data_IF_804187111893
#
_entry.id   IF_804187111893
#
_cell.length_a   1.000
_cell.length_b   1.000
_cell.length_c   1.000
_cell.angle_alpha   90.00
_cell.angle_beta   90.00
_cell.angle_gamma   90.00
#
_symmetry.space_group_name_H-M   'P 1'
#
loop_
_entity.id
_entity.type
_entity.pdbx_description
1 polymer ?
#
# COMPACT_ATOMS: atom_id res chain seq x y z
N UNK A 1 32.85 1.96 34.46
CA UNK A 1 31.80 2.80 34.18
C UNK A 1 32.16 3.97 33.61
N UNK A 2 33.15 4.32 33.61
CA UNK A 2 33.62 5.73 32.99
C UNK A 2 33.80 6.35 31.63
N UNK A 3 33.61 5.01 30.68
CA UNK A 3 33.49 5.77 29.48
C UNK A 3 33.08 6.28 28.57
N UNK A 4 31.48 5.72 29.55
CA UNK A 4 30.09 6.04 29.10
C UNK A 4 30.08 7.76 29.60
N UNK A 5 30.46 8.42 30.45
CA UNK A 5 30.82 9.45 30.88
C UNK A 5 31.60 10.43 30.10
N UNK A 6 32.49 9.76 29.07
CA UNK A 6 33.40 11.01 28.80
C UNK A 6 32.37 11.71 27.31
N UNK A 7 32.60 12.87 27.63
CA UNK A 7 31.22 13.89 26.72
C UNK A 7 32.10 13.63 24.63
N UNK A 8 33.23 13.58 24.61
CA UNK A 8 33.65 13.07 23.08
C UNK A 8 33.40 11.80 22.79
N UNK A 9 33.53 10.83 23.83
CA UNK A 9 32.81 9.17 23.55
C UNK A 9 31.53 9.27 23.34
N UNK A 10 30.91 9.93 24.12
CA UNK A 10 29.17 10.15 23.53
C UNK A 10 28.85 10.95 22.63
N UNK A 11 29.35 11.95 22.41
CA UNK A 11 29.37 13.05 21.45
C UNK A 11 29.93 11.88 20.27
N UNK A 12 31.14 11.19 19.64
CA UNK A 12 31.37 11.44 18.16
C UNK A 12 31.03 9.79 18.51
N UNK A 13 31.16 8.46 19.30
CA UNK A 13 30.46 7.67 19.45
C UNK A 13 29.05 8.06 18.92
N UNK A 14 28.15 8.31 20.07
CA UNK A 14 26.95 8.48 20.07
C UNK A 14 26.39 9.12 18.13
N UNK A 15 26.94 10.23 17.70
CA UNK A 15 27.35 10.44 16.65
C UNK A 15 27.40 9.47 15.41
N UNK A 16 28.40 8.76 15.49
CA UNK A 16 28.82 7.51 14.50
C UNK A 16 27.73 6.65 14.50
N UNK A 17 27.74 6.23 15.81
CA UNK A 17 26.48 5.02 15.72
C UNK A 17 24.97 5.72 15.28
N UNK A 18 24.46 7.11 16.01
CA UNK A 18 23.51 7.51 15.08
C UNK A 18 23.19 7.69 13.86
N UNK A 19 24.10 8.08 13.01
CA UNK A 19 24.45 8.11 11.51
C UNK A 19 24.19 6.89 11.15
N UNK A 20 25.41 5.58 11.84
CA UNK A 20 25.19 4.51 10.75
C UNK A 20 23.73 3.95 11.35
N UNK A 21 22.70 3.97 12.45
CA UNK A 21 21.35 3.46 12.43
C UNK A 21 20.86 4.32 11.46
N UNK A 22 20.96 5.56 11.34
CA UNK A 22 19.98 5.98 10.16
C UNK A 22 20.27 5.95 8.72
N UNK A 23 21.30 5.52 8.05
CA UNK A 23 21.61 5.07 7.15
C UNK A 23 21.18 3.48 6.95
N UNK A 24 21.13 2.50 7.91
CA UNK A 24 20.11 1.53 8.05
C UNK A 24 18.67 1.37 7.88
N UNK A 25 18.45 2.19 8.37
CA UNK A 25 16.93 2.26 8.75
C UNK A 25 16.26 3.35 7.15
N UNK A 26 17.16 4.20 6.58
CA UNK A 26 16.83 4.74 5.65
C UNK A 26 17.18 3.75 4.42
N UNK A 27 18.15 3.14 4.37
CA UNK A 27 17.88 1.94 3.36
C UNK A 27 16.83 0.80 3.09
N UNK A 28 16.72 0.39 4.65
CA UNK A 28 15.70 -0.17 4.82
C UNK A 28 14.39 0.21 3.92
N UNK A 29 13.98 1.12 4.65
CA UNK A 29 12.69 2.04 4.52
C UNK A 29 12.51 2.35 2.90
N UNK A 30 13.78 2.64 2.16
CA UNK A 30 13.78 3.22 0.93
C UNK A 30 13.74 1.54 -0.03
N UNK A 31 14.40 0.66 0.35
CA UNK A 31 13.96 -0.34 -0.37
C UNK A 31 12.84 -1.07 -0.98
N UNK A 32 12.54 -1.13 0.43
CA UNK A 32 10.61 -1.81 0.75
C UNK A 32 9.45 -0.58 -0.68
N UNK A 33 10.27 0.90 -0.44
CA UNK A 33 9.57 2.19 -1.44
C UNK A 33 9.62 1.33 -2.73
N UNK A 34 11.08 1.53 -3.34
CA UNK A 34 11.32 0.93 -4.63
C UNK A 34 10.09 -0.28 -4.93
N UNK A 35 10.18 -1.28 -4.33
CA UNK A 35 9.54 -2.62 -4.46
C UNK A 35 7.79 -2.01 -4.57
N UNK A 36 7.19 -1.08 -4.06
CA UNK A 36 6.14 -0.97 -4.02
C UNK A 36 5.96 -0.30 -5.36
N UNK A 37 7.12 0.90 -5.22
CA UNK A 37 7.30 1.92 -7.06
C UNK A 37 6.86 0.54 -8.19
N UNK A 38 7.67 -0.42 -8.21
CA UNK A 38 7.99 -1.34 -9.08
C UNK A 38 6.32 -1.90 -9.02
N UNK A 39 5.82 -2.24 -8.31
CA UNK A 39 4.33 -3.04 -8.43
C UNK A 39 3.50 -2.14 -8.88
N UNK A 40 3.37 -0.69 -8.43
CA UNK A 40 2.74 0.25 -9.02
C UNK A 40 2.79 0.68 -10.62
N UNK A 41 4.13 0.52 -10.91
CA UNK A 41 4.26 0.84 -12.50
C UNK A 41 3.86 -0.26 -13.08
N UNK A 42 4.09 -1.88 -12.61
CA UNK A 42 3.33 -3.13 -13.70
C UNK A 42 1.72 -2.79 -13.21
N UNK A 43 1.25 -2.16 -12.37
CA UNK A 43 -0.64 -2.08 -11.76
C UNK A 43 -0.65 -1.10 -13.60
N UNK A 44 0.04 0.11 -13.69
CA UNK A 44 0.31 0.83 -14.58
C UNK A 44 0.14 0.77 -15.98
N UNK A 45 1.49 -0.15 -16.37
CA UNK A 45 1.86 -1.07 -17.70
C UNK A 45 0.29 -1.41 -18.08
N UNK A 46 -0.49 -2.45 -17.39
CA UNK A 46 -1.31 -3.31 -17.49
C UNK A 46 -2.78 -2.60 -17.79
N UNK A 47 -2.94 -1.51 -16.59
CA UNK A 47 -4.21 -0.55 -17.17
C UNK A 47 -3.97 0.12 -18.64
N UNK A 48 -3.18 0.68 -18.90
CA UNK A 48 -2.82 1.28 -20.12
C UNK A 48 -3.12 0.25 -21.28
N UNK A 49 -2.30 -0.89 -21.15
CA UNK A 49 -2.19 -1.54 -22.40
C UNK A 49 -4.10 -1.72 -22.08
N UNK A 50 -4.80 -2.22 -21.52
CA UNK A 50 -6.32 -2.93 -21.41
C UNK A 50 -6.92 -1.41 -22.01
N UNK A 51 -6.69 0.05 -21.46
CA UNK A 51 -7.66 1.24 -21.85
C UNK A 51 -7.33 1.32 -23.32
N UNK A 52 -5.82 1.30 -23.79
CA UNK A 52 -5.52 1.48 -25.35
C UNK A 52 -6.12 0.42 -26.15
N UNK A 53 -6.83 -0.41 -25.81
CA UNK A 53 -7.72 -1.71 -26.47
C UNK A 53 -8.87 -1.91 -26.68
N UNK A 54 -9.49 -0.98 -25.44
CA UNK A 54 -10.60 -0.73 -25.05
C UNK A 54 -11.75 0.03 -26.67
N UNK A 55 -11.54 0.90 -26.99
CA UNK A 55 -11.64 1.76 -28.10
C UNK A 55 -11.89 0.68 -29.80
N UNK A 56 -11.17 -0.24 -29.92
CA UNK A 56 -10.80 -1.01 -31.02
C UNK A 56 -11.61 -2.25 -31.03
N UNK A 57 -11.94 -2.62 -29.30
CA UNK A 57 -12.77 -3.69 -29.56
C UNK A 57 -14.39 -3.35 -29.29
N UNK A 58 -14.60 -2.15 -28.87
CA UNK A 58 -16.02 -1.09 -29.03
C UNK A 58 -16.40 -0.94 -30.29
N UNK A 59 -15.64 -1.01 -31.49
CA UNK A 59 -15.62 -1.17 -32.97
C UNK A 59 -15.19 -2.62 -33.46
N UNK A 60 -15.23 -3.86 -32.60
CA UNK A 60 -15.37 -5.27 -33.22
C UNK A 60 -13.65 -5.53 -34.02
N UNK A 61 -12.75 -4.38 -33.53
CA UNK A 61 -11.43 -4.46 -34.22
C UNK A 61 -10.31 -5.11 -32.96
N UNK A 62 -10.15 -6.68 -33.04
CA UNK A 62 -9.52 -7.14 -32.18
C UNK A 62 -7.94 -7.05 -32.87
N UNK A 63 -7.10 -6.34 -32.22
CA UNK A 63 -5.73 -6.70 -32.60
C UNK A 63 -5.10 -8.35 -32.85
N UNK A 64 -3.77 -8.67 -33.54
CA UNK A 64 -3.44 -9.86 -33.53
C UNK A 64 -2.59 -10.12 -32.31
N UNK A 65 -1.90 -11.12 -31.87
CA UNK A 65 -1.32 -11.54 -31.07
C UNK A 65 0.42 -10.51 -31.49
N UNK A 66 0.55 -10.87 -32.43
CA UNK A 66 2.06 -9.38 -32.82
C UNK A 66 1.91 -8.13 -32.61
N UNK A 67 0.43 -7.44 -32.69
CA UNK A 67 0.41 -6.04 -32.42
C UNK A 67 0.10 -5.96 -30.87
N UNK A 68 -0.35 -6.42 -30.04
CA UNK A 68 -0.77 -7.27 -28.63
C UNK A 68 1.01 -7.35 -27.94
N UNK A 69 1.65 -8.27 -28.39
CA UNK A 69 3.08 -8.31 -28.28
C UNK A 69 3.35 -7.20 -27.93
N UNK A 70 3.77 -6.32 -29.20
CA UNK A 70 4.43 -4.82 -29.26
C UNK A 70 3.95 -3.87 -28.15
N UNK A 71 2.94 -4.27 -28.03
CA UNK A 71 1.82 -3.21 -27.29
C UNK A 71 2.47 -3.17 -25.61
N UNK A 72 2.67 -4.67 -25.24
CA UNK A 72 2.90 -4.98 -24.18
C UNK A 72 4.52 -5.12 -24.32
N UNK A 73 5.55 -4.96 -24.93
CA UNK A 73 6.41 -4.52 -24.94
C UNK A 73 6.58 -2.82 -24.96
N UNK A 74 6.58 -2.04 -25.66
CA UNK A 74 6.23 -0.86 -26.22
C UNK A 74 6.27 -0.66 -24.27
N UNK A 75 5.07 -0.11 -24.07
CA UNK A 75 4.06 -0.03 -22.64
C UNK A 75 5.41 -0.77 -21.32
N UNK A 76 5.48 -1.75 -21.57
CA UNK A 76 6.80 -2.30 -20.49
C UNK A 76 8.10 -1.48 -20.26
N UNK A 77 8.65 -1.13 -21.78
CA UNK A 77 9.67 -0.10 -21.69
C UNK A 77 9.38 1.60 -21.37
N UNK A 78 8.29 1.91 -21.97
CA UNK A 78 8.22 3.02 -21.05
C UNK A 78 7.74 3.30 -19.73
N UNK A 79 7.16 1.84 -18.70
CA UNK A 79 7.23 2.51 -17.44
C UNK A 79 8.93 1.69 -17.02
N UNK A 80 9.72 1.20 -17.55
CA UNK A 80 10.69 0.25 -17.34
C UNK A 80 10.67 -0.51 -16.49
N UNK A 81 9.75 -1.37 -16.54
CA UNK A 81 9.06 -2.74 -15.68
C UNK A 81 9.66 -4.10 -16.39
N UNK A 82 9.76 -4.93 -16.23
CA UNK A 82 9.82 -6.53 -16.98
C UNK A 82 8.73 -6.66 -17.35
N UNK A 83 9.10 -6.94 -18.84
CA UNK A 83 7.95 -7.21 -19.66
C UNK A 83 7.17 -9.03 -19.17
N UNK A 84 8.11 -9.38 -18.16
CA UNK A 84 7.29 -11.06 -18.15
C UNK A 84 6.79 -10.66 -16.65
N UNK A 85 7.11 -9.67 -16.01
CA UNK A 85 5.80 -9.26 -14.67
C UNK A 85 4.95 -8.27 -15.38
N UNK A 86 4.49 -7.88 -16.54
CA UNK A 86 2.88 -7.64 -17.31
C UNK A 86 2.68 -9.07 -17.45
N UNK A 87 0.93 -8.38 -17.82
CA UNK A 87 -0.05 -9.04 -18.21
C UNK A 87 0.42 -10.03 -19.38
N UNK A 88 0.23 -11.12 -19.65
CA UNK A 88 0.38 -11.98 -20.96
C UNK A 88 -1.01 -11.41 -21.54
N UNK A 89 -1.24 -12.01 -23.14
CA UNK A 89 -2.06 -11.71 -23.93
C UNK A 89 -3.70 -12.07 -23.59
N UNK A 90 -3.20 -13.27 -22.80
CA UNK A 90 -4.50 -14.10 -22.13
C UNK A 90 -4.81 -13.01 -20.91
N UNK A 91 -4.30 -12.85 -20.36
CA UNK A 91 -4.47 -12.00 -18.87
C UNK A 91 -5.49 -11.06 -19.41
N UNK A 92 -4.98 -10.53 -20.24
CA UNK A 92 -5.56 -8.86 -21.16
C UNK A 92 -6.68 -9.39 -21.33
N UNK A 93 -6.70 -10.12 -22.33
CA UNK A 93 -8.17 -10.91 -23.06
C UNK A 93 -9.25 -11.28 -21.67
N UNK A 94 -8.99 -11.72 -20.95
CA UNK A 94 -9.75 -11.53 -19.72
C UNK A 94 -10.30 -10.31 -18.85
N UNK A 95 -9.13 -9.55 -18.69
CA UNK A 95 -9.48 -8.57 -17.99
C UNK A 95 -10.60 -7.37 -19.06
N UNK A 96 -10.62 -7.57 -20.23
CA UNK A 96 -11.54 -7.23 -21.40
C UNK A 96 -12.70 -7.67 -21.26
N UNK A 97 -12.49 -8.90 -21.47
CA UNK A 97 -14.05 -10.24 -20.79
C UNK A 97 -14.81 -9.50 -19.88
N UNK A 98 -13.95 -9.41 -18.93
CA UNK A 98 -14.46 -8.83 -17.35
C UNK A 98 -15.20 -7.74 -17.58
N UNK A 99 -14.16 -6.60 -18.25
CA UNK A 99 -15.25 -5.31 -18.59
C UNK A 99 -16.36 -5.45 -19.67
N UNK A 100 -16.27 -6.04 -20.06
CA UNK A 100 -17.44 -6.11 -21.25
C UNK A 100 -18.96 -6.95 -20.53
N UNK A 101 -18.46 -7.84 -20.05
CA UNK A 101 -19.37 -8.81 -18.96
C UNK A 101 -20.22 -7.51 -17.88
N UNK A 102 -19.48 -6.36 -17.39
CA UNK A 102 -19.64 -5.93 -16.08
C UNK A 102 -20.39 -4.59 -16.91
N UNK A 103 -20.10 -4.16 -17.96
CA UNK A 103 -21.00 -3.15 -18.77
C UNK A 103 -22.79 -3.43 -18.77
N UNK A 104 -23.68 -2.80 -18.52
CA UNK A 104 -24.33 -2.46 -18.45
C UNK A 104 -25.16 -2.22 -19.99
N UNK A 105 -24.39 -1.25 -20.55
CA UNK A 105 -24.52 -0.31 -21.65
C UNK A 105 -24.47 -1.05 -23.44
N UNK A 106 -23.95 -2.77 -23.10
CA UNK A 106 -24.09 -3.72 -23.69
C UNK A 106 -25.04 -4.57 -23.99
N UNK A 107 -25.77 -4.23 -25.18
CA UNK A 107 -26.53 -6.07 -25.23
C UNK A 107 -25.91 -7.65 -25.55
N UNK A 108 -26.74 -7.96 -24.70
CA UNK A 108 -26.28 -9.97 -24.53
C UNK A 108 -25.77 -10.09 -25.68
N UNK A 109 -26.23 -9.74 -27.16
CA UNK A 109 -25.88 -10.28 -28.59
C UNK A 109 -24.52 -9.92 -28.46
N UNK A 110 -23.98 -8.42 -28.57
CA UNK A 110 -22.32 -7.76 -28.42
C UNK A 110 -22.29 -7.87 -28.03
N UNK A 111 -22.36 -8.06 -26.40
CA UNK A 111 -21.49 -8.92 -25.55
C UNK A 111 -20.85 -10.66 -26.10
N UNK A 112 -21.69 -11.12 -26.34
CA UNK A 112 -21.23 -12.83 -26.58
C UNK A 112 -20.45 -12.64 -28.27
N UNK A 113 -20.23 -11.64 -29.28
CA UNK A 113 -19.69 -11.75 -29.88
C UNK A 113 -18.66 -11.59 -29.45
N UNK A 114 -17.91 -10.18 -29.02
CA UNK A 114 -17.05 -9.54 -28.49
C UNK A 114 -16.55 -10.45 -28.00
N UNK A 115 -16.99 -11.99 -26.78
CA UNK A 115 -16.33 -12.59 -26.25
C UNK A 115 -16.07 -13.61 -26.68
N UNK A 116 -16.57 -14.22 -27.76
CA UNK A 116 -16.28 -15.09 -28.99
C UNK A 116 -14.98 -14.75 -29.55
N UNK A 117 -14.68 -13.70 -30.18
CA UNK A 117 -13.58 -12.57 -30.85
C UNK A 117 -12.84 -13.39 -29.74
N UNK A 118 -12.53 -12.68 -28.36
CA UNK A 118 -11.51 -12.64 -27.69
C UNK A 118 -11.17 -14.25 -27.30
N UNK A 119 -12.02 -14.98 -27.52
CA UNK A 119 -11.81 -16.19 -26.95
C UNK A 119 -10.49 -16.87 -27.59
N UNK A 120 -10.16 -16.62 -28.42
CA UNK A 120 -8.70 -17.11 -29.34
C UNK A 120 -7.22 -16.77 -28.38
N UNK A 121 -7.83 -15.99 -27.64
CA UNK A 121 -6.24 -15.39 -26.54
C UNK A 121 -6.44 -16.57 -25.52
N UNK A 122 -7.63 -16.63 -25.13
CA UNK A 122 -8.10 -17.32 -23.33
C UNK A 122 -7.94 -18.89 -23.98
N UNK A 123 -7.96 -19.93 -25.00
CA UNK A 123 -7.50 -20.89 -25.35
C UNK A 123 -6.18 -21.64 -25.48
N UNK A 124 -5.30 -20.56 -26.13
CA UNK A 124 -3.58 -20.55 -25.84
C UNK A 124 -2.99 -21.26 -24.88
N UNK A 125 -3.14 -22.49 -24.95
CA UNK A 125 -2.29 -23.13 -24.48
C UNK A 125 -1.61 -22.84 -22.70
N UNK A 126 -2.40 -23.20 -21.51
CA UNK A 126 -1.69 -23.83 -20.66
C UNK A 126 -0.10 -24.02 -20.15
N UNK A 127 0.61 -23.55 -20.62
CA UNK A 127 2.27 -23.65 -19.92
C UNK A 127 2.63 -22.58 -19.60
N UNK A 128 2.89 -22.91 -18.24
CA UNK A 128 3.46 -21.93 -16.79
C UNK A 128 2.54 -21.66 -15.81
N UNK A 129 1.08 -22.26 -15.20
CA UNK A 129 0.63 -22.07 -14.08
C UNK A 129 1.36 -21.60 -13.02
N UNK A 130 2.38 -21.55 -12.46
CA UNK A 130 3.38 -21.27 -11.37
C UNK A 130 3.52 -19.87 -11.99
N UNK A 131 3.96 -19.17 -12.94
CA UNK A 131 4.35 -17.77 -12.80
C UNK A 131 3.70 -16.85 -12.57
N UNK A 132 2.42 -16.86 -13.20
CA UNK A 132 1.20 -16.06 -13.46
C UNK A 132 0.94 -16.25 -12.01
N UNK A 133 0.53 -16.93 -11.12
CA UNK A 133 -0.36 -17.12 -9.80
C UNK A 133 0.98 -16.82 -8.92
N UNK A 134 2.53 -16.22 -8.93
CA UNK A 134 2.63 -15.97 -8.34
C UNK A 134 3.00 -14.07 -7.93
N UNK A 135 2.57 -13.65 -9.70
CA UNK A 135 2.66 -12.01 -9.41
C UNK A 135 1.63 -11.61 -8.81
N UNK A 136 0.03 -12.31 -9.18
CA UNK A 136 -1.29 -11.63 -8.71
C UNK A 136 -1.27 -11.64 -7.02
N UNK A 137 -0.55 -13.09 -6.52
CA UNK A 137 -0.33 -13.50 -5.17
C UNK A 137 0.90 -11.89 -4.45
N UNK A 138 1.75 -11.72 -5.20
CA UNK A 138 2.37 -10.29 -4.58
C UNK A 138 2.03 -9.31 -4.68
N UNK A 139 1.34 -9.01 -5.71
CA UNK A 139 0.36 -7.43 -5.67
C UNK A 139 -0.63 -7.73 -4.92
N UNK A 140 -1.09 -8.61 -4.29
CA UNK A 140 -2.11 -9.16 -3.44
C UNK A 140 -1.43 -8.69 -2.21
N UNK A 141 -0.26 -9.34 -2.02
CA UNK A 141 0.68 -9.15 -0.78
C UNK A 141 0.87 -7.85 -0.77
N UNK A 142 1.32 -7.59 -1.43
CA UNK A 142 1.81 -5.64 -1.36
C UNK A 142 0.70 -5.08 -0.84
N UNK A 143 -0.46 -4.67 -1.18
CA UNK A 143 -1.43 -4.13 -0.73
C UNK A 143 -1.97 -4.56 0.42
N UNK A 144 -1.88 -5.66 1.11
CA UNK A 144 -2.26 -5.79 2.29
C UNK A 144 -1.05 -5.63 2.87
N UNK A 145 0.04 -4.89 3.02
CA UNK A 145 1.23 -5.07 3.82
C UNK A 145 1.06 -3.51 3.04
N UNK A 146 0.88 -3.05 2.79
CA UNK A 146 0.71 -1.61 2.66
C UNK A 146 -0.51 -1.08 3.69
N UNK A 147 -1.49 -1.52 3.69
CA UNK A 147 -2.55 -1.18 4.84
C UNK A 147 -2.03 -1.39 6.24
N UNK A 148 -1.19 -2.50 6.19
CA UNK A 148 -0.29 -2.70 8.06
C UNK A 148 0.62 -2.05 7.87
N UNK A 149 1.52 -1.37 7.34
CA UNK A 149 2.22 -0.37 7.17
C UNK A 149 2.02 1.03 7.36
N UNK A 150 0.36 0.94 6.61
CA UNK A 150 0.16 3.23 7.24
C UNK A 150 -0.76 2.72 9.17
N UNK A 151 -0.83 2.07 8.66
CA UNK A 151 -1.13 1.50 10.59
C UNK A 151 -0.40 1.65 11.64
N UNK A 152 0.66 1.09 11.25
CA UNK A 152 2.00 0.84 12.28
C UNK A 152 2.57 2.40 12.23
N UNK A 153 3.04 3.36 11.27
CA UNK A 153 3.43 4.59 11.19
C UNK A 153 2.47 5.51 11.87
N UNK A 154 0.99 5.51 11.49
CA UNK A 154 0.04 6.22 12.38
C UNK A 154 -0.03 6.09 13.96
N UNK A 155 0.48 4.79 14.32
CA UNK A 155 0.42 4.32 16.05
C UNK A 155 1.39 4.80 16.45
N UNK A 156 2.65 4.27 15.90
CA UNK A 156 4.26 5.01 16.17
C UNK A 156 4.57 6.10 16.27
N UNK A 157 3.89 6.83 15.32
CA UNK A 157 3.53 8.80 15.56
C UNK A 157 3.21 9.24 16.74
N UNK A 158 1.36 8.11 16.94
CA UNK A 158 0.97 8.56 17.89
C UNK A 158 1.36 8.50 19.26
N UNK A 159 2.28 7.41 19.65
CA UNK A 159 2.90 7.00 20.51
C UNK A 159 3.85 8.12 21.07
N UNK A 160 4.76 8.13 19.55
CA UNK A 160 5.89 8.74 20.17
C UNK A 160 5.53 10.45 20.27
N UNK A 161 4.21 11.11 19.76
CA UNK A 161 3.60 12.71 20.05
C UNK A 161 3.60 12.25 22.09
N UNK A 162 2.43 11.72 22.41
CA UNK A 162 2.18 11.17 23.26
C UNK A 162 3.41 11.24 24.71
N UNK A 163 4.50 10.54 24.22
CA UNK A 163 5.87 10.35 24.95
C UNK A 163 6.47 11.27 24.93
N UNK A 164 6.46 12.20 24.10
CA UNK A 164 6.88 13.55 23.97
C UNK A 164 6.31 14.52 24.75
N UNK A 165 5.36 14.42 24.77
CA UNK A 165 3.79 15.84 24.95
C UNK A 165 3.88 15.60 27.21
N UNK A 166 4.02 13.90 26.82
CA UNK A 166 4.47 13.30 28.55
C UNK A 166 5.39 14.23 29.39
N UNK A 167 6.84 13.74 28.28
CA UNK A 167 8.44 14.27 28.77
C UNK A 167 8.50 15.90 29.03
N UNK A 168 7.46 16.89 28.25
CA UNK A 168 7.55 18.12 28.06
C UNK A 168 6.52 18.40 29.50
N UNK A 169 5.44 17.73 29.94
CA UNK A 169 4.62 18.16 31.61
C UNK A 169 5.19 17.43 32.45
N UNK A 170 6.10 16.74 32.41
CA UNK A 170 7.02 15.84 33.56
C UNK A 170 7.77 17.03 34.03
N UNK A 171 8.53 17.44 33.16
CA UNK A 171 9.82 18.72 33.10
C UNK A 171 8.71 20.26 33.55
N UNK A 172 7.81 19.82 33.17
CA UNK A 172 6.94 21.21 33.76
C UNK A 172 6.21 21.16 35.37
N UNK A 173 6.14 19.80 35.25
CA UNK A 173 5.80 19.94 36.93
C UNK A 173 7.06 19.21 37.56
N UNK A 174 8.17 18.95 37.21
CA UNK A 174 9.00 18.99 38.59
C UNK A 174 9.47 20.92 38.72
N UNK A 175 9.24 21.69 38.07
CA UNK A 175 9.72 22.93 38.24
C UNK A 175 8.85 23.48 39.07
N UNK A 176 7.65 22.64 39.38
CA UNK A 176 6.40 23.08 40.09
C UNK A 176 6.71 22.35 41.91
N UNK A 177 7.25 22.48 42.93
CA UNK A 177 8.03 21.66 43.85
C UNK A 177 6.49 21.39 44.46
N UNK A 178 6.15 20.06 44.32
CA UNK A 178 5.32 18.96 44.87
C UNK A 178 5.91 18.12 45.79
N UNK A 179 5.27 17.70 46.57
CA UNK A 179 6.18 16.94 47.53
C UNK A 179 6.76 15.36 47.29
N UNK A 180 8.32 15.04 47.93
CA UNK A 180 8.52 13.66 47.12
C UNK A 180 7.66 12.28 47.58
N UNK A 181 6.62 11.73 48.77
CA UNK A 181 6.28 10.65 48.41
C UNK A 181 5.19 10.34 47.56
N UNK A 182 4.53 11.92 46.87
CA UNK A 182 3.31 11.62 45.72
C UNK A 182 3.88 11.69 44.61
N UNK A 183 5.38 12.65 44.11
CA UNK A 183 5.94 12.41 42.88
C UNK A 183 6.24 10.51 43.05
N UNK A 184 7.11 10.33 43.71
CA UNK A 184 7.45 9.00 43.20
C UNK A 184 5.96 7.69 43.18
N UNK A 185 5.05 7.57 43.65
CA UNK A 185 3.54 7.08 43.37
C UNK A 185 3.36 7.76 41.69
N UNK A 186 3.01 9.00 41.56
CA UNK A 186 3.08 9.65 40.13
C UNK A 186 3.78 9.32 39.20
N UNK A 187 5.30 9.48 39.43
CA UNK A 187 6.37 8.59 38.33
C UNK A 187 5.80 7.07 38.08
N UNK A 188 5.81 6.50 39.31
CA UNK A 188 5.46 4.69 38.75
C UNK A 188 3.89 4.56 37.63
N UNK A 189 3.05 5.69 38.43
CA UNK A 189 1.41 4.89 37.78
C UNK A 189 1.44 6.04 36.25
N UNK A 190 2.09 7.09 36.22
CA UNK A 190 1.89 7.97 34.89
C UNK A 190 2.29 7.06 33.91
N UNK A 191 3.34 6.81 33.25
CA UNK A 191 4.46 5.94 32.28
C UNK A 191 2.58 4.37 32.74
N UNK A 192 2.75 3.88 33.32
CA UNK A 192 1.55 2.68 32.93
C UNK A 192 0.32 3.30 32.30
N UNK A 193 -0.09 4.06 33.13
CA UNK A 193 -1.46 5.05 32.51
C UNK A 193 -1.55 5.37 31.34
N UNK A 194 -0.71 5.69 30.59
CA UNK A 194 -0.30 6.57 29.61
C UNK A 194 0.03 5.27 28.46
N UNK A 195 0.39 4.48 28.66
CA UNK A 195 0.64 3.06 27.49
C UNK A 195 -1.32 2.76 27.48
N UNK A 196 -1.98 2.62 28.49
CA UNK A 196 -3.13 2.41 28.30
C UNK A 196 -4.33 3.19 27.81
N UNK A 197 -4.01 4.48 27.82
CA UNK A 197 -4.63 5.29 27.21
C UNK A 197 -4.44 5.56 26.21
N UNK A 198 -3.21 5.48 25.72
CA UNK A 198 -2.74 5.47 24.10
C UNK A 198 -3.19 4.22 23.28
N UNK A 199 -3.26 3.18 24.19
CA UNK A 199 -3.92 1.71 23.51
C UNK A 199 -5.41 1.82 23.10
N UNK A 200 -5.94 2.81 24.28
CA UNK A 200 -7.60 2.76 24.06
C UNK A 200 -7.70 3.86 23.12
N UNK A 201 -6.92 5.16 23.05
CA UNK A 201 -7.14 6.18 21.92
C UNK A 201 -6.73 5.33 20.65
N UNK A 202 -5.52 4.79 20.54
CA UNK A 202 -5.45 4.16 19.12
C UNK A 202 -6.50 2.58 18.57
N UNK A 203 -7.25 2.08 19.77
CA UNK A 203 -8.39 1.34 19.47
C UNK A 203 -9.49 2.25 19.00
N UNK A 204 -9.55 3.01 19.66
CA UNK A 204 -11.19 4.03 19.28
C UNK A 204 -10.48 5.24 18.22
N UNK A 205 -9.66 5.69 17.71
CA UNK A 205 -9.80 6.07 16.37
C UNK A 205 -9.00 5.14 14.96
N UNK A 206 -8.97 3.68 15.14
CA UNK A 206 -9.21 2.49 14.29
C UNK A 206 -10.39 2.20 14.03
N UNK A 207 -11.27 2.44 15.07
CA UNK A 207 -12.48 2.31 15.14
C UNK A 207 -13.41 3.19 14.64
N UNK A 208 -12.86 3.87 14.62
CA UNK A 208 -13.37 5.14 13.77
C UNK A 208 -13.42 5.68 12.65
N UNK A 209 -11.67 5.03 12.33
CA UNK A 209 -11.40 4.77 10.63
C UNK A 209 -12.42 4.15 9.86
N UNK A 210 -12.28 3.01 10.78
CA UNK A 210 -13.34 1.70 9.98
C UNK A 210 -14.83 2.29 9.61
N UNK A 211 -15.37 2.91 10.78
CA UNK A 211 -16.74 3.59 10.62
C UNK A 211 -17.04 4.27 9.54
N UNK A 212 -15.62 5.43 9.48
CA UNK A 212 -16.08 6.60 8.57
C UNK A 212 -15.81 5.80 7.06
N UNK A 213 -15.01 4.82 6.94
CA UNK A 213 -14.84 4.12 5.68
C UNK A 213 -16.53 3.45 4.94
N UNK A 214 -17.30 2.89 5.88
CA UNK A 214 -18.28 2.05 5.46
C UNK A 214 -19.31 3.14 5.55
N UNK A 215 -19.11 4.29 5.84
CA UNK A 215 -20.29 5.64 5.74
C UNK A 215 -20.00 6.29 4.62
N UNK A 216 -18.71 6.40 4.13
CA UNK A 216 -18.21 6.65 2.45
C UNK A 216 -18.58 5.61 1.83
N UNK A 217 -18.70 4.16 1.90
CA UNK A 217 -19.01 3.48 0.98
C UNK A 217 -20.58 3.55 0.70
N UNK A 218 -21.32 3.43 1.53
CA UNK A 218 -22.85 3.36 1.64
C UNK A 218 -23.31 5.09 1.07
N UNK A 219 -22.94 5.90 1.31
CA UNK A 219 -23.12 7.03 0.92
C UNK A 219 -22.47 7.17 -1.17
N UNK A 220 -21.81 6.20 -1.39
CA UNK A 220 -21.28 6.41 -2.66
C UNK A 220 -22.37 5.15 -3.63
N UNK A 221 -22.82 4.25 -2.64
CA UNK A 221 -23.33 3.42 -3.10
C UNK A 221 -24.72 4.03 -3.19
N UNK A 222 -25.44 4.94 -2.90
CA UNK A 222 -26.58 5.82 -2.65
C UNK A 222 -26.76 6.80 -3.44
N UNK A 223 -25.64 7.21 -4.24
CA UNK A 223 -25.24 8.50 -5.39
C UNK A 223 -25.90 7.61 -6.14
N UNK A 224 -25.10 6.51 -6.47
CA UNK A 224 -25.01 5.93 -7.56
C UNK A 224 -26.78 5.04 -8.17
N UNK A 225 -27.22 5.35 -7.30
CA UNK A 225 -28.70 4.41 -7.14
C UNK A 225 -29.74 5.79 -7.59
N UNK A 226 -29.05 7.00 -7.14
CA UNK A 226 -30.07 8.39 -7.67
C UNK A 226 -30.05 8.87 -9.19
N UNK A 227 -28.81 8.21 -9.57
CA UNK A 227 -28.55 8.42 -11.34
C UNK A 227 -28.87 8.21 -12.43
#
# INVERSE_FOLDING_TARGET
MEIFNNAWFVGIGGGVLSGLIVTVITRYLFSRKDNREYLQKISSVNREIVYALRPGISEGHIPDEHVLTALINSTSRKYRVNRDDAYKPKQVAEELIKEIMDSSFISSETKKSYCETLSHFVQEREVGGNAESNIERKVAESEYRQKLTEQMSAVLGLTAAMGTMLFAFDRFLDQATVRTPIKEALDLLLPTMTVLISTLVAMASMLAVVRLKRLKNKNNENDENKT
#
